data_IF_034900986663
#
_entry.id   IF_034900986663
#
_cell.length_a   1.000
_cell.length_b   1.000
_cell.length_c   1.000
_cell.angle_alpha   90.00
_cell.angle_beta   90.00
_cell.angle_gamma   90.00
#
_symmetry.space_group_name_H-M   'P 1'
#
loop_
_entity.id
_entity.type
_entity.pdbx_description
1 polymer ?
#
# COMPACT_ATOMS: atom_id res chain seq x y z
N UNK A 1 16.59 -64.01 22.88
CA UNK A 1 16.57 -62.59 21.42
C UNK A 1 15.01 -62.72 21.05
N UNK A 2 14.23 -61.88 21.22
CA UNK A 2 12.57 -61.87 20.40
C UNK A 2 12.54 -60.80 20.03
N UNK A 3 12.81 -60.23 18.55
CA UNK A 3 12.65 -59.54 18.19
C UNK A 3 11.38 -58.80 18.04
N UNK A 4 10.75 -57.54 18.75
CA UNK A 4 9.72 -57.20 18.72
C UNK A 4 9.16 -56.42 17.44
N UNK A 5 9.06 -57.17 16.72
CA UNK A 5 7.88 -56.51 15.02
C UNK A 5 7.01 -55.30 15.62
N UNK A 6 7.40 -53.70 15.68
CA UNK A 6 6.46 -52.90 15.50
C UNK A 6 5.93 -53.25 14.19
N UNK A 7 4.75 -52.87 14.01
CA UNK A 7 4.30 -52.53 12.81
C UNK A 7 3.84 -51.25 12.83
N UNK A 8 4.24 -50.60 11.67
CA UNK A 8 3.77 -49.00 12.02
C UNK A 8 2.20 -49.09 10.91
N UNK A 9 0.86 -48.59 11.79
CA UNK A 9 0.05 -48.34 11.58
C UNK A 9 -0.26 -47.27 10.44
N UNK A 10 -0.10 -47.40 9.50
CA UNK A 10 -0.59 -46.50 8.48
C UNK A 10 -2.10 -45.61 8.43
N UNK A 11 -1.64 -44.59 8.64
CA UNK A 11 -2.54 -43.27 8.45
C UNK A 11 -3.06 -43.11 7.57
N UNK A 12 -4.04 -43.82 6.83
CA UNK A 12 -4.73 -43.34 5.87
C UNK A 12 -5.22 -42.20 5.90
N UNK A 13 -4.76 -40.90 5.70
CA UNK A 13 -5.74 -39.48 5.84
C UNK A 13 -6.36 -39.80 4.05
N UNK A 14 -7.36 -39.63 4.60
CA UNK A 14 -8.31 -39.29 3.52
C UNK A 14 -8.12 -37.85 3.20
N UNK A 15 -8.02 -37.29 2.10
CA UNK A 15 -7.61 -36.21 1.27
C UNK A 15 -9.11 -35.66 1.38
N UNK A 16 -9.34 -34.73 1.55
CA UNK A 16 -10.84 -33.86 1.32
C UNK A 16 -10.36 -33.47 -0.17
N UNK A 17 -10.94 -34.50 -1.15
CA UNK A 17 -11.52 -33.77 -1.93
C UNK A 17 -12.00 -32.37 -2.00
N UNK A 18 -11.61 -31.47 -2.24
CA UNK A 18 -12.31 -30.35 -2.49
C UNK A 18 -12.79 -30.21 -3.94
N UNK A 19 -13.92 -30.35 -4.12
CA UNK A 19 -14.54 -30.60 -5.35
C UNK A 19 -14.60 -28.95 -5.36
N UNK A 20 -13.51 -28.28 -5.88
CA UNK A 20 -14.39 -27.27 -6.87
C UNK A 20 -15.10 -27.19 -7.45
N UNK A 21 -16.42 -26.54 -6.99
CA UNK A 21 -17.56 -26.57 -7.75
C UNK A 21 -17.42 -25.54 -8.58
N UNK A 22 -16.42 -24.93 -9.76
CA UNK A 22 -17.16 -23.60 -10.49
C UNK A 22 -18.05 -23.56 -11.42
N UNK A 23 -18.95 -22.60 -9.77
CA UNK A 23 -20.10 -22.19 -10.63
C UNK A 23 -19.68 -21.54 -11.95
N UNK A 24 -19.95 -21.70 -13.27
CA UNK A 24 -19.19 -20.87 -14.19
C UNK A 24 -20.86 -20.08 -14.33
N UNK A 25 -20.61 -18.96 -13.80
CA UNK A 25 -21.64 -17.65 -13.94
C UNK A 25 -21.32 -17.28 -15.93
N UNK A 26 -21.91 -16.61 -15.72
CA UNK A 26 -21.35 -16.12 -17.32
C UNK A 26 -20.80 -14.84 -16.78
N UNK A 27 -19.32 -15.09 -16.70
CA UNK A 27 -18.73 -13.53 -16.11
C UNK A 27 -18.63 -12.66 -17.53
N UNK A 28 -19.34 -11.48 -17.54
CA UNK A 28 -18.72 -10.38 -18.42
C UNK A 28 -17.41 -10.16 -18.41
N UNK A 29 -17.84 -10.46 -20.18
CA UNK A 29 -16.05 -10.42 -20.18
C UNK A 29 -15.75 -9.08 -20.22
N UNK A 30 -14.98 -8.26 -20.16
CA UNK A 30 -14.68 -6.56 -20.51
C UNK A 30 -14.86 -6.63 -22.01
N UNK A 31 -15.40 -5.61 -22.45
CA UNK A 31 -15.31 -5.17 -23.96
C UNK A 31 -14.15 -5.12 -24.16
N UNK A 32 -13.47 -5.95 -25.37
CA UNK A 32 -12.21 -5.64 -26.36
C UNK A 32 -12.17 -4.36 -26.90
N UNK A 33 -11.82 -3.48 -26.77
CA UNK A 33 -11.72 -2.46 -27.73
C UNK A 33 -11.61 -3.15 -29.63
N UNK A 34 -12.55 -2.96 -30.36
CA UNK A 34 -12.73 -3.72 -31.19
C UNK A 34 -14.27 -4.49 -31.15
N UNK A 35 -15.35 -4.38 -30.26
CA UNK A 35 -16.38 -4.85 -29.98
C UNK A 35 -17.61 -4.30 -31.10
N UNK A 36 -17.86 -4.84 -31.74
CA UNK A 36 -18.96 -4.34 -33.37
C UNK A 36 -20.14 -3.56 -32.53
N UNK A 37 -20.24 -4.24 -31.67
CA UNK A 37 -21.80 -3.36 -31.00
C UNK A 37 -21.03 -2.65 -29.86
N UNK A 38 -20.38 -1.86 -29.86
CA UNK A 38 -19.37 -0.82 -29.03
C UNK A 38 -19.61 0.56 -28.89
N UNK A 39 -20.21 1.55 -29.01
CA UNK A 39 -20.62 2.64 -29.12
C UNK A 39 -19.81 3.54 -28.34
N UNK A 40 -18.74 3.30 -27.21
CA UNK A 40 -17.87 3.86 -26.84
C UNK A 40 -16.45 4.61 -27.56
N UNK A 41 -16.32 5.17 -27.68
CA UNK A 41 -14.84 6.08 -28.23
C UNK A 41 -13.40 5.05 -27.07
N UNK A 42 -12.56 4.87 -28.40
CA UNK A 42 -11.94 3.84 -27.64
C UNK A 42 -10.73 4.69 -26.46
N UNK A 43 -10.61 5.75 -26.84
CA UNK A 43 -9.91 6.73 -25.40
C UNK A 43 -10.92 6.51 -23.95
N UNK A 44 -12.40 6.13 -24.11
CA UNK A 44 -12.81 6.32 -22.96
C UNK A 44 -12.45 5.00 -22.10
N UNK A 45 -11.92 3.87 -23.03
CA UNK A 45 -11.28 2.63 -21.95
C UNK A 45 -10.25 2.78 -20.76
N UNK A 46 -9.17 3.63 -21.64
CA UNK A 46 -8.40 4.47 -21.52
C UNK A 46 -8.18 5.01 -20.24
N UNK A 47 -9.06 6.28 -20.23
CA UNK A 47 -9.58 7.29 -19.83
C UNK A 47 -10.38 6.48 -18.16
N UNK A 48 -11.26 5.62 -17.98
CA UNK A 48 -12.03 5.04 -17.16
C UNK A 48 -10.76 3.79 -16.63
N UNK A 49 -9.80 3.25 -17.43
CA UNK A 49 -8.63 2.73 -16.92
C UNK A 49 -7.71 3.47 -15.76
N UNK A 50 -7.23 4.24 -16.11
CA UNK A 50 -6.46 5.42 -15.33
C UNK A 50 -7.25 6.16 -14.47
N UNK A 51 -8.53 6.55 -14.53
CA UNK A 51 -9.38 7.01 -13.34
C UNK A 51 -9.62 6.26 -12.31
N UNK A 52 -9.43 4.63 -12.71
CA UNK A 52 -9.86 3.83 -11.69
C UNK A 52 -8.37 3.55 -11.01
N UNK A 53 -7.29 3.66 -11.63
CA UNK A 53 -5.87 3.28 -11.19
C UNK A 53 -5.94 4.77 -10.03
N UNK A 54 -6.47 5.60 -10.72
CA UNK A 54 -5.75 7.49 -9.49
C UNK A 54 -6.84 7.51 -8.56
N UNK A 55 -7.87 7.61 -8.63
CA UNK A 55 -9.01 7.54 -7.93
C UNK A 55 -8.66 7.13 -6.53
N UNK A 56 -8.58 5.62 -6.37
CA UNK A 56 -8.34 4.80 -5.73
C UNK A 56 -7.27 4.68 -4.21
N UNK A 57 -6.14 4.87 -5.12
CA UNK A 57 -4.69 5.33 -4.38
C UNK A 57 -4.72 6.95 -4.20
N UNK A 58 -5.54 8.02 -4.71
CA UNK A 58 -5.54 8.93 -4.37
C UNK A 58 -6.31 9.65 -3.07
N UNK A 59 -7.50 8.64 -2.84
CA UNK A 59 -8.16 8.32 -1.97
C UNK A 59 -7.81 8.58 -0.39
N UNK A 60 -6.94 7.17 -0.76
CA UNK A 60 -5.83 6.87 0.37
C UNK A 60 -5.09 7.26 1.03
N UNK A 61 -4.26 8.23 -0.13
CA UNK A 61 -2.92 9.30 0.24
C UNK A 61 -3.91 10.79 0.70
N UNK A 62 -5.02 11.05 0.57
CA UNK A 62 -5.70 11.59 0.90
C UNK A 62 -6.13 12.36 2.11
N UNK A 63 -6.99 10.71 2.74
CA UNK A 63 -7.64 10.04 3.99
C UNK A 63 -6.15 10.21 4.66
N UNK A 64 -5.09 9.31 4.36
CA UNK A 64 -3.54 9.10 4.85
C UNK A 64 -3.25 10.82 5.03
N UNK A 65 -3.27 11.20 4.41
CA UNK A 65 -2.26 12.30 5.20
C UNK A 65 -2.78 14.09 4.83
N UNK A 66 -4.37 14.30 4.30
CA UNK A 66 -4.89 15.61 4.23
C UNK A 66 -5.86 15.71 5.37
N UNK A 67 -6.84 14.80 5.45
CA UNK A 67 -8.37 14.81 6.03
C UNK A 67 -7.76 14.00 7.34
N UNK A 68 -8.11 15.13 7.93
CA UNK A 68 -8.42 15.33 9.43
C UNK A 68 -9.30 14.62 10.16
N UNK A 69 -9.04 13.83 10.69
CA UNK A 69 -10.36 12.33 11.44
C UNK A 69 -10.48 12.91 13.20
N UNK A 70 -10.04 14.42 12.96
CA UNK A 70 -9.95 14.86 14.50
C UNK A 70 -8.90 13.86 15.92
N UNK A 71 -9.77 14.35 16.28
CA UNK A 71 -8.43 13.83 18.05
C UNK A 71 -8.73 12.39 18.29
N UNK A 72 -9.60 11.63 18.10
CA UNK A 72 -9.66 10.22 17.95
C UNK A 72 -8.55 9.42 17.36
N UNK A 73 -8.27 8.52 17.76
CA UNK A 73 -6.81 7.57 17.93
C UNK A 73 -7.22 7.18 16.20
N UNK A 74 -6.85 7.52 14.98
CA UNK A 74 -7.20 7.14 14.04
C UNK A 74 -5.61 6.33 13.21
N UNK A 75 -6.12 5.06 13.13
CA UNK A 75 -5.04 4.17 12.07
C UNK A 75 -3.80 5.06 11.32
N UNK A 76 -4.86 5.96 10.80
CA UNK A 76 -2.97 6.12 9.89
C UNK A 76 -2.62 7.82 10.79
N UNK A 77 -2.22 8.07 12.07
CA UNK A 77 -1.97 8.25 13.14
C UNK A 77 -0.06 8.09 13.14
N UNK A 78 0.38 6.92 13.18
CA UNK A 78 1.22 6.53 13.05
C UNK A 78 2.14 6.90 11.40
N UNK A 79 1.29 6.69 10.11
CA UNK A 79 2.27 7.00 9.09
C UNK A 79 2.37 8.15 9.21
N UNK A 80 1.03 9.08 9.51
CA UNK A 80 1.39 10.54 9.95
C UNK A 80 2.90 11.41 10.47
N UNK A 81 3.25 10.85 11.56
CA UNK A 81 4.15 10.84 12.44
C UNK A 81 5.69 10.47 11.76
N UNK A 82 5.43 8.91 10.72
CA UNK A 82 5.91 9.17 10.12
C UNK A 82 6.66 9.82 9.09
N UNK A 83 5.34 10.80 8.51
CA UNK A 83 5.79 11.63 7.45
C UNK A 83 6.70 12.89 7.56
N UNK A 84 5.76 13.17 8.95
CA UNK A 84 6.56 14.51 9.47
C UNK A 84 8.04 14.10 9.86
N UNK A 85 8.41 13.41 10.56
CA UNK A 85 9.41 12.78 10.35
C UNK A 85 10.90 12.67 9.42
N UNK A 86 10.23 11.97 8.37
CA UNK A 86 10.63 12.54 7.02
C UNK A 86 10.80 13.95 6.70
N UNK A 87 9.95 14.45 6.47
CA UNK A 87 9.69 15.95 6.47
C UNK A 87 10.51 16.47 7.15
N UNK A 88 10.42 16.80 8.24
CA UNK A 88 11.61 17.20 9.53
C UNK A 88 13.07 16.87 8.82
N UNK A 89 13.47 15.47 8.55
CA UNK A 89 15.18 15.27 7.88
C UNK A 89 15.14 16.14 6.62
N UNK A 90 14.36 16.45 5.80
CA UNK A 90 14.52 17.18 4.95
C UNK A 90 15.02 17.82 4.86
N UNK A 91 13.96 19.15 5.79
CA UNK A 91 14.19 20.38 6.45
C UNK A 91 14.46 20.55 6.91
N UNK A 92 15.17 19.98 7.97
CA UNK A 92 16.41 20.57 8.83
C UNK A 92 17.24 20.24 8.63
N UNK A 93 18.37 20.60 9.39
CA UNK A 93 19.83 20.44 9.50
C UNK A 93 20.35 18.91 9.70
N UNK A 94 20.93 17.62 9.34
CA UNK A 94 21.47 16.91 9.82
C UNK A 94 21.61 17.12 11.29
N UNK A 95 21.76 15.79 11.98
CA UNK A 95 21.94 15.93 13.49
C UNK A 95 23.21 16.63 13.59
N UNK A 96 24.08 16.13 12.53
CA UNK A 96 25.61 16.09 12.10
C UNK A 96 26.03 17.32 12.15
N UNK A 97 25.27 17.94 11.08
CA UNK A 97 25.11 20.08 10.75
C UNK A 97 24.60 20.80 12.18
N UNK A 98 23.63 19.90 12.79
CA UNK A 98 23.27 20.67 13.59
C UNK A 98 24.63 20.67 14.86
N UNK A 99 25.13 19.71 15.09
CA UNK A 99 26.06 20.21 16.06
C UNK A 99 27.48 20.77 15.86
N UNK A 100 27.83 21.00 14.15
CA UNK A 100 28.31 22.33 13.98
C UNK A 100 28.05 23.39 13.85
N UNK A 101 26.56 23.70 13.60
CA UNK A 101 25.78 25.11 13.99
C UNK A 101 26.23 25.41 15.20
N UNK A 102 25.88 24.09 16.43
CA UNK A 102 25.52 24.41 17.81
C UNK A 102 27.07 24.73 18.24
N UNK A 103 28.27 24.83 17.83
CA UNK A 103 29.44 24.58 17.65
C UNK A 103 30.02 25.86 17.21
N UNK A 104 29.76 26.57 16.36
CA UNK A 104 29.81 28.24 16.04
C UNK A 104 28.38 29.06 15.80
N UNK A 105 28.89 29.78 17.23
CA UNK A 105 27.63 31.03 17.56
C UNK A 105 27.52 31.86 16.18
N UNK A 106 26.59 32.61 16.12
CA UNK A 106 26.28 33.11 14.71
C UNK A 106 27.26 34.65 14.79
N UNK A 107 28.06 34.32 13.68
CA UNK A 107 28.65 36.13 13.75
C UNK A 107 27.95 37.10 13.45
N UNK A 108 27.82 38.22 14.03
CA UNK A 108 26.74 39.62 13.72
C UNK A 108 26.51 39.92 12.02
N UNK A 109 27.03 39.12 11.12
CA UNK A 109 27.50 40.03 10.12
C UNK A 109 26.07 39.31 8.64
N UNK A 110 25.06 38.79 9.09
CA UNK A 110 24.40 38.38 8.43
C UNK A 110 22.40 39.02 9.14
N UNK A 111 22.58 39.68 9.79
CA UNK A 111 21.19 40.76 10.19
C UNK A 111 20.96 41.69 9.47
N UNK A 112 21.98 41.86 8.26
CA UNK A 112 21.14 43.27 7.42
C UNK A 112 21.06 42.26 5.60
N UNK A 113 20.24 41.63 5.26
CA UNK A 113 19.49 41.79 4.22
C UNK A 113 17.67 41.74 4.18
#
# INVERSE_FOLDING_TARGET
MASMMVRPLRLSILRPRYASRTAATKVHKLPTPGDENDFRPPWFYTLTRVLSWTVIPSVVLYGTFVHDFGEQDHVFRPAREWAERQKASFFTLSPEEQKIVAVEPPSPETSKA
#
